data_IF_823976779973
#
_entry.id   IF_823976779973
#
_cell.length_a   1.000
_cell.length_b   1.000
_cell.length_c   1.000
_cell.angle_alpha   90.00
_cell.angle_beta   90.00
_cell.angle_gamma   90.00
#
_symmetry.space_group_name_H-M   'P 1'
#
loop_
_entity.id
_entity.type
_entity.pdbx_description
1 polymer ?
#
# COMPACT_ATOMS: atom_id res chain seq x y z
N UNK A 1 -19.73 -14.70 -11.99
CA UNK A 1 -18.24 -14.59 -12.81
C UNK A 1 -16.94 -15.33 -12.51
N UNK A 2 -16.21 -16.73 -12.73
CA UNK A 2 -15.56 -17.10 -12.32
C UNK A 2 -14.11 -16.45 -11.20
N UNK A 3 -13.75 -17.60 -10.17
CA UNK A 3 -13.00 -16.87 -9.15
C UNK A 3 -11.12 -17.47 -9.87
N UNK A 4 -11.71 -17.99 -11.34
CA UNK A 4 -10.36 -18.34 -12.23
C UNK A 4 -9.42 -16.77 -12.40
N UNK A 5 -9.88 -16.05 -12.99
CA UNK A 5 -9.97 -15.37 -13.93
C UNK A 5 -8.97 -13.91 -12.89
N UNK A 6 -9.14 -13.80 -11.84
CA UNK A 6 -8.91 -12.98 -10.45
C UNK A 6 -7.32 -14.05 -10.73
N UNK A 7 -7.25 -14.83 -10.71
CA UNK A 7 -5.48 -15.45 -10.13
C UNK A 7 -4.93 -15.47 -11.75
N UNK A 8 -5.03 -15.16 -12.39
CA UNK A 8 -4.40 -15.19 -13.96
C UNK A 8 -3.89 -13.99 -13.84
N UNK A 9 -4.64 -12.94 -13.99
CA UNK A 9 -4.33 -11.54 -14.08
C UNK A 9 -3.86 -10.84 -13.06
N UNK A 10 -3.61 -11.50 -11.63
CA UNK A 10 -2.81 -10.92 -10.69
C UNK A 10 -1.54 -11.89 -10.67
N UNK A 11 -1.83 -13.17 -10.99
CA UNK A 11 0.10 -13.76 -11.43
C UNK A 11 0.54 -13.02 -12.67
N UNK A 12 -0.03 -12.91 -13.86
CA UNK A 12 0.57 -12.08 -14.58
C UNK A 12 1.17 -10.07 -14.33
N UNK A 13 0.06 -9.83 -13.35
CA UNK A 13 0.78 -8.38 -12.89
C UNK A 13 1.72 -8.60 -12.20
N UNK A 14 1.69 -9.74 -10.97
CA UNK A 14 2.97 -9.83 -10.45
C UNK A 14 3.78 -10.10 -10.93
N UNK A 15 3.96 -10.91 -12.22
CA UNK A 15 5.45 -11.56 -12.41
C UNK A 15 5.93 -10.69 -13.33
N UNK A 16 4.76 -9.73 -14.00
CA UNK A 16 5.28 -8.60 -14.79
C UNK A 16 5.61 -6.92 -13.94
N UNK A 17 5.28 -7.44 -13.06
CA UNK A 17 6.37 -5.90 -11.91
C UNK A 17 7.05 -6.45 -11.53
N UNK A 18 7.66 -8.22 -11.14
CA UNK A 18 8.84 -8.28 -10.27
C UNK A 18 9.41 -8.65 -11.84
N UNK A 19 8.90 -8.55 -12.74
CA UNK A 19 10.21 -9.00 -13.89
C UNK A 19 10.81 -7.70 -14.63
N UNK A 20 9.87 -6.48 -14.54
CA UNK A 20 10.43 -5.13 -15.11
C UNK A 20 11.09 -4.65 -14.00
N UNK A 21 11.20 -4.72 -12.63
CA UNK A 21 11.59 -4.29 -11.85
C UNK A 21 12.88 -5.28 -11.64
N UNK A 22 13.27 -6.30 -12.44
CA UNK A 22 14.26 -6.70 -12.20
C UNK A 22 15.87 -6.42 -13.07
N UNK A 23 16.74 -6.08 -12.89
CA UNK A 23 18.12 -5.85 -13.14
C UNK A 23 18.10 -6.31 -14.74
N UNK A 24 17.83 -7.45 -14.89
CA UNK A 24 18.05 -8.89 -15.93
C UNK A 24 16.70 -8.14 -17.56
N UNK A 25 15.32 -7.60 -16.96
CA UNK A 25 14.49 -7.00 -17.92
C UNK A 25 15.17 -5.47 -18.18
N UNK A 26 15.82 -4.66 -17.44
CA UNK A 26 16.76 -3.29 -17.68
C UNK A 26 17.40 -3.65 -18.82
N UNK A 27 18.63 -4.69 -18.80
CA UNK A 27 19.37 -4.92 -19.70
C UNK A 27 18.86 -5.52 -20.86
N UNK A 28 17.82 -6.44 -21.14
CA UNK A 28 17.21 -6.79 -21.98
C UNK A 28 16.47 -5.69 -22.78
N UNK A 29 15.80 -4.90 -22.15
CA UNK A 29 14.92 -3.20 -22.47
C UNK A 29 16.49 -2.40 -23.09
N UNK A 30 17.54 -2.31 -22.60
CA UNK A 30 18.68 -1.61 -23.32
C UNK A 30 19.08 -2.29 -24.78
N UNK A 31 19.46 -3.73 -24.62
CA UNK A 31 19.45 -4.80 -25.95
C UNK A 31 18.43 -4.28 -26.85
N UNK A 32 17.46 -4.08 -26.65
CA UNK A 32 16.29 -4.12 -27.87
C UNK A 32 16.12 -2.84 -28.04
N UNK A 33 16.45 -1.83 -27.72
CA UNK A 33 16.84 -0.22 -27.87
C UNK A 33 17.73 -0.41 -29.06
N UNK A 34 19.05 -1.09 -28.12
CA UNK A 34 20.50 -1.02 -29.16
C UNK A 34 20.23 -1.84 -30.71
N UNK A 35 19.42 -2.77 -30.41
CA UNK A 35 19.07 -3.39 -31.68
C UNK A 35 18.28 -3.07 -32.57
N UNK A 36 16.96 -1.99 -32.44
CA UNK A 36 16.49 -1.39 -32.64
C UNK A 36 16.70 -0.19 -33.90
N UNK A 37 17.87 0.77 -32.48
CA UNK A 37 18.89 1.39 -33.48
C UNK A 37 20.00 1.05 -34.53
N UNK A 38 20.42 -0.27 -34.24
CA UNK A 38 21.60 -0.40 -35.12
C UNK A 38 20.62 -0.96 -36.46
N UNK A 39 19.15 -1.59 -36.33
CA UNK A 39 18.35 -1.32 -37.61
C UNK A 39 18.56 -0.10 -38.51
N UNK A 40 17.97 0.72 -37.53
CA UNK A 40 17.99 2.49 -38.25
C UNK A 40 18.47 2.18 -39.63
N UNK A 41 19.65 2.02 -39.75
CA UNK A 41 20.40 2.56 -41.02
C UNK A 41 19.94 1.70 -42.47
N UNK A 42 19.13 0.58 -42.28
CA UNK A 42 18.62 -0.55 -43.06
C UNK A 42 17.27 -0.38 -43.22
N UNK A 43 16.45 0.27 -42.59
CA UNK A 43 15.64 1.23 -43.30
C UNK A 43 15.53 3.05 -43.10
N UNK A 44 16.86 3.65 -43.47
CA UNK A 44 17.05 4.68 -43.66
C UNK A 44 15.91 5.72 -42.59
N UNK A 45 16.24 5.09 -41.00
CA UNK A 45 15.68 6.14 -40.59
C UNK A 45 14.17 6.52 -40.67
N UNK A 46 13.49 5.70 -41.55
CA UNK A 46 12.09 5.89 -41.97
C UNK A 46 10.99 5.96 -41.16
N UNK A 47 9.79 7.25 -41.30
CA UNK A 47 8.81 7.14 -40.38
C UNK A 47 8.44 6.34 -39.75
N UNK A 48 8.08 5.59 -40.49
CA UNK A 48 7.62 3.83 -40.13
C UNK A 48 8.41 3.51 -39.01
N UNK A 49 9.82 3.18 -39.19
CA UNK A 49 10.73 2.59 -38.60
C UNK A 49 10.83 3.41 -37.17
N UNK A 50 10.42 4.63 -36.95
CA UNK A 50 10.63 5.23 -35.79
C UNK A 50 8.75 5.20 -35.11
N UNK A 51 7.79 5.13 -36.09
CA UNK A 51 5.97 5.05 -35.22
C UNK A 51 6.44 3.77 -34.69
N UNK A 52 6.91 2.56 -35.44
CA UNK A 52 7.01 0.84 -34.28
C UNK A 52 7.26 1.60 -33.32
N UNK A 53 8.46 1.65 -32.68
CA UNK A 53 8.93 1.80 -31.46
C UNK A 53 8.23 3.14 -30.70
N UNK A 54 7.58 4.14 -31.27
CA UNK A 54 6.80 5.00 -30.68
C UNK A 54 5.45 4.67 -30.37
N UNK A 55 4.86 3.84 -30.93
CA UNK A 55 3.52 3.11 -30.85
C UNK A 55 3.78 2.05 -29.78
N UNK A 56 4.88 1.03 -30.01
CA UNK A 56 5.14 -0.15 -29.45
C UNK A 56 5.17 0.08 -27.87
N UNK A 57 6.56 1.43 -27.63
CA UNK A 57 6.32 1.91 -26.24
C UNK A 57 5.34 2.35 -25.54
N UNK A 58 4.55 3.06 -26.41
CA UNK A 58 3.06 3.85 -25.61
C UNK A 58 2.72 3.02 -25.09
N UNK A 59 1.91 1.90 -26.15
CA UNK A 59 1.07 0.82 -25.73
C UNK A 59 1.54 0.13 -24.61
N UNK A 60 2.79 -0.49 -24.33
CA UNK A 60 3.64 -0.73 -22.93
C UNK A 60 3.88 -0.33 -22.25
N UNK A 61 3.70 0.99 -22.25
CA UNK A 61 3.60 2.08 -21.44
C UNK A 61 2.45 2.45 -20.59
N UNK A 62 1.34 2.47 -21.31
CA UNK A 62 -0.23 2.66 -20.88
C UNK A 62 -0.87 1.39 -20.44
N UNK A 63 -0.02 0.01 -20.77
CA UNK A 63 -0.52 -1.11 -20.18
C UNK A 63 0.28 -1.06 -18.42
N UNK A 64 2.06 -0.62 -18.77
CA UNK A 64 2.43 -0.62 -17.62
C UNK A 64 2.24 0.17 -16.43
N UNK A 65 1.05 1.12 -16.20
CA UNK A 65 0.98 1.76 -15.97
C UNK A 65 -0.26 1.26 -14.96
N UNK A 66 -1.14 0.60 -15.66
CA UNK A 66 -2.06 -0.29 -14.68
C UNK A 66 -1.50 -1.49 -14.56
N UNK A 67 -1.00 -1.94 -14.58
CA UNK A 67 0.27 -3.40 -13.99
C UNK A 67 0.61 -2.44 -12.72
N UNK A 68 1.60 -1.42 -12.53
CA UNK A 68 1.87 -0.79 -11.28
C UNK A 68 0.57 -0.71 -10.61
N UNK A 69 -0.52 0.45 -11.38
CA UNK A 69 -1.57 0.62 -9.76
C UNK A 69 -1.79 -0.42 -9.09
N UNK A 70 -2.27 -2.00 -10.02
CA UNK A 70 -2.63 -3.03 -9.25
C UNK A 70 -1.78 -3.36 -8.42
N UNK A 71 -0.22 -3.54 -8.70
CA UNK A 71 0.64 -3.98 -7.88
C UNK A 71 1.00 -3.11 -6.48
N UNK A 72 0.35 -2.38 -6.66
CA UNK A 72 0.67 -1.06 -5.79
C UNK A 72 -0.36 -0.81 -4.99
N UNK A 73 -1.94 -1.09 -5.56
CA UNK A 73 -2.86 -1.24 -4.56
C UNK A 73 -3.07 -2.16 -3.77
N UNK A 74 -2.24 -3.45 -4.13
CA UNK A 74 -2.31 -4.80 -2.85
C UNK A 74 -1.03 -4.51 -2.02
N UNK A 75 -0.09 -3.63 -2.36
CA UNK A 75 1.10 -3.39 -1.26
C UNK A 75 0.27 -2.51 -0.44
N UNK A 76 -0.57 -1.54 -0.99
CA UNK A 76 -0.62 -0.55 0.15
C UNK A 76 -1.92 -1.01 0.99
N UNK A 77 -2.76 -1.69 0.67
CA UNK A 77 -3.83 -2.55 1.35
C UNK A 77 -3.13 -3.28 2.30
N UNK A 78 -1.84 -4.22 2.49
CA UNK A 78 -0.81 -5.12 2.96
C UNK A 78 -0.35 -3.87 4.22
N UNK A 79 -0.33 -3.15 3.92
CA UNK A 79 0.66 -2.00 4.64
C UNK A 79 -0.59 -1.39 5.61
N UNK A 80 -1.42 -0.86 5.09
CA UNK A 80 -2.78 -0.92 5.81
C UNK A 80 -2.98 -1.79 7.10
N UNK A 81 -3.86 -2.96 6.71
CA UNK A 81 -3.84 -4.05 7.51
C UNK A 81 -2.70 -4.36 8.13
N UNK A 82 -1.68 -4.42 7.96
CA UNK A 82 -0.57 -4.36 9.19
C UNK A 82 -0.52 -2.97 9.77
N UNK A 83 -0.37 -1.68 9.91
CA UNK A 83 -1.08 -0.91 10.53
C UNK A 83 -1.88 -0.88 11.22
N UNK A 84 -3.17 -0.99 11.04
CA UNK A 84 -4.32 -1.10 11.48
C UNK A 84 -4.21 -2.75 12.61
N UNK A 85 -3.41 -3.78 12.63
CA UNK A 85 -3.48 -4.32 13.29
C UNK A 85 -2.07 -3.83 14.48
N UNK A 86 -1.20 -3.09 14.20
CA UNK A 86 -0.37 -2.17 15.18
C UNK A 86 -0.68 -1.08 15.96
N UNK A 87 -2.12 -0.69 15.47
CA UNK A 87 -3.30 0.56 16.29
C UNK A 87 -3.80 -0.27 17.54
N UNK A 88 -4.57 -1.44 16.58
CA UNK A 88 -5.27 -2.16 17.52
C UNK A 88 -4.52 -3.33 18.36
N UNK A 89 -3.48 -3.12 18.36
CA UNK A 89 -2.47 -4.00 19.60
C UNK A 89 -2.20 -2.71 20.58
N UNK A 90 -1.99 -1.70 20.08
CA UNK A 90 -1.29 -0.22 20.90
C UNK A 90 -2.60 0.38 21.96
N UNK A 91 -2.63 0.42 22.96
CA UNK A 91 -3.82 0.41 24.10
C UNK A 91 -4.06 1.86 24.25
N UNK A 92 -3.18 3.17 24.21
CA UNK A 92 -2.97 4.31 24.03
C UNK A 92 -3.24 4.62 22.90
N UNK A 93 -3.14 4.38 21.61
CA UNK A 93 -3.72 4.39 20.47
C UNK A 93 -5.68 4.49 20.51
N UNK A 94 -5.95 5.68 19.67
CA UNK A 94 -7.90 5.72 19.35
C UNK A 94 -7.86 4.36 18.28
N UNK A 95 -8.46 3.46 19.16
CA UNK A 95 -9.33 2.78 17.79
C UNK A 95 -9.59 3.44 16.51
N UNK A 96 -10.44 4.57 16.45
CA UNK A 96 -11.01 5.55 15.59
C UNK A 96 -9.97 5.61 14.17
N UNK A 97 -8.78 5.85 14.92
CA UNK A 97 -7.70 4.86 13.66
C UNK A 97 -7.72 3.68 12.80
N UNK A 98 -8.00 2.78 13.61
CA UNK A 98 -8.18 1.46 12.34
C UNK A 98 -8.95 1.72 11.65
N UNK A 99 -8.56 1.33 10.15
CA UNK A 99 -9.50 1.46 8.68
C UNK A 99 -10.07 2.94 8.52
N UNK A 100 -9.20 4.24 9.11
CA UNK A 100 -9.12 5.41 8.42
C UNK A 100 -9.38 5.70 7.24
N UNK A 101 -8.96 4.69 5.98
CA UNK A 101 -8.95 4.84 4.78
C UNK A 101 -10.44 5.12 4.08
N UNK A 102 -11.39 4.05 4.72
CA UNK A 102 -12.52 4.31 4.47
C UNK A 102 -13.53 4.94 4.73
N UNK A 103 -12.94 6.04 6.00
CA UNK A 103 -13.53 7.13 5.70
C UNK A 103 -14.74 8.25 4.62
N UNK A 104 -14.93 8.98 5.36
CA UNK A 104 -15.43 10.30 3.94
C UNK A 104 -14.50 11.03 4.33
N UNK A 105 -14.36 12.07 3.35
CA UNK A 105 -13.43 13.39 3.28
C UNK A 105 -13.86 14.23 4.56
N UNK A 106 -14.76 13.97 4.45
CA UNK A 106 -15.76 14.82 5.59
C UNK A 106 -15.47 14.50 6.86
N UNK A 107 -15.24 13.08 7.11
CA UNK A 107 -14.13 12.30 8.74
C UNK A 107 -13.14 12.57 8.91
N UNK A 108 -12.31 12.45 7.64
CA UNK A 108 -10.89 12.67 7.52
C UNK A 108 -10.86 13.81 7.92
N UNK A 109 -11.39 14.88 7.53
CA UNK A 109 -11.06 16.51 7.96
C UNK A 109 -11.41 16.56 9.40
N UNK A 110 -12.43 15.90 10.02
CA UNK A 110 -12.71 16.29 11.66
C UNK A 110 -11.73 15.78 12.01
N UNK A 111 -10.98 14.24 11.53
CA UNK A 111 -10.10 13.77 12.67
C UNK A 111 -8.72 14.98 12.76
N UNK A 112 -8.49 15.49 11.12
CA UNK A 112 -7.50 16.12 11.15
C UNK A 112 -7.36 17.08 11.85
N UNK A 113 -8.26 18.09 12.24
CA UNK A 113 -9.06 19.37 12.84
C UNK A 113 -8.80 18.95 14.47
N UNK A 114 -9.43 17.68 15.23
CA UNK A 114 -9.08 17.35 15.93
C UNK A 114 -7.33 17.12 16.76
N UNK A 115 -6.86 16.30 15.48
CA UNK A 115 -5.37 16.47 15.82
C UNK A 115 -4.12 18.00 16.18
N UNK A 116 -4.49 18.85 15.02
CA UNK A 116 -4.42 19.67 14.87
C UNK A 116 -4.64 20.61 16.44
N UNK A 117 -5.66 20.29 16.96
CA UNK A 117 -5.69 21.15 18.10
C UNK A 117 -5.08 20.54 19.17
N UNK A 118 -5.39 19.24 18.85
CA UNK A 118 -4.28 18.35 20.16
C UNK A 118 -2.53 18.52 20.45
N UNK A 119 -2.12 18.89 18.87
CA UNK A 119 -0.95 19.47 18.68
C UNK A 119 -1.06 20.85 19.30
N UNK A 120 -1.52 21.76 18.85
CA UNK A 120 -1.87 23.02 19.82
C UNK A 120 -1.71 23.20 20.86
N UNK A 121 -2.67 22.18 22.12
CA UNK A 121 -2.47 21.86 22.95
C UNK A 121 -1.16 21.44 23.79
N UNK A 122 -0.21 20.46 23.08
CA UNK A 122 0.41 20.19 23.97
C UNK A 122 1.49 20.73 23.45
N UNK A 123 1.44 22.11 22.45
CA UNK A 123 3.22 22.87 22.52
C UNK A 123 2.28 23.88 23.92
N UNK A 124 1.33 24.30 23.94
CA UNK A 124 0.85 24.93 25.22
C UNK A 124 1.17 24.50 26.61
N UNK A 125 1.43 23.50 26.39
CA UNK A 125 1.57 22.27 27.66
C UNK A 125 2.84 22.33 28.18
N UNK A 126 3.90 23.58 28.35
CA UNK A 126 5.04 23.54 28.97
C UNK A 126 5.85 22.69 30.41
N UNK A 127 4.65 21.72 30.85
CA UNK A 127 5.18 21.20 32.04
C UNK A 127 5.64 19.38 31.78
N UNK A 128 7.54 19.72 31.70
CA UNK A 128 7.89 18.73 31.36
C UNK A 128 7.77 17.56 32.52
N UNK A 129 7.08 17.29 33.73
CA UNK A 129 7.44 17.05 35.05
C UNK A 129 6.22 16.01 35.25
N UNK A 130 5.55 16.46 34.19
CA UNK A 130 3.90 15.03 34.21
C UNK A 130 4.33 14.10 33.36
N UNK A 131 5.09 13.18 33.74
CA UNK A 131 5.52 11.57 33.61
C UNK A 131 4.38 10.56 33.88
N UNK A 132 3.62 10.29 33.48
CA UNK A 132 3.06 9.00 33.21
C UNK A 132 3.62 7.69 33.73
N UNK A 133 3.51 7.70 34.44
CA UNK A 133 4.53 6.39 35.77
C UNK A 133 4.57 5.35 34.53
N UNK A 134 5.72 4.53 34.92
CA UNK A 134 5.26 3.14 33.93
C UNK A 134 4.41 2.32 34.36
N UNK A 135 3.88 2.22 35.55
CA UNK A 135 3.05 1.68 36.59
C UNK A 135 1.53 2.02 35.68
N UNK A 136 1.18 3.19 35.42
CA UNK A 136 -0.08 3.49 34.23
C UNK A 136 0.14 2.89 33.51
N UNK A 137 1.11 2.82 32.16
CA UNK A 137 1.23 2.21 30.96
C UNK A 137 1.49 0.93 31.35
N UNK A 138 1.64 -0.26 32.35
CA UNK A 138 1.01 -1.23 32.46
C UNK A 138 0.07 -1.79 32.70
N UNK A 139 -0.57 -1.21 33.74
CA UNK A 139 -2.16 -1.23 33.90
C UNK A 139 -3.42 -1.31 32.91
N UNK A 140 -3.07 -0.30 32.13
CA UNK A 140 -3.39 -0.40 30.93
C UNK A 140 -3.03 -1.42 30.21
N UNK A 141 -1.73 -1.40 29.81
CA UNK A 141 -1.49 -3.09 28.48
C UNK A 141 -2.13 -4.50 29.15
N UNK A 142 -2.44 -4.77 30.69
CA UNK A 142 -3.25 -6.00 30.93
C UNK A 142 -4.55 -5.50 30.78
N UNK A 143 -4.90 -4.84 30.53
CA UNK A 143 -6.86 -4.52 30.43
C UNK A 143 -6.95 -4.71 28.68
N UNK A 144 -5.94 -4.39 28.16
CA UNK A 144 -6.08 -4.59 26.85
C UNK A 144 -5.91 -6.40 26.32
N UNK A 145 -4.80 -6.96 26.87
CA UNK A 145 -4.50 -8.04 26.59
C UNK A 145 -6.12 -8.97 26.72
N UNK A 146 -6.37 -8.63 27.83
CA UNK A 146 -7.90 -9.57 28.43
C UNK A 146 -8.80 -9.44 27.14
N UNK A 147 -9.23 -8.15 26.85
CA UNK A 147 -10.20 -7.86 25.73
C UNK A 147 -9.72 -8.15 24.30
N UNK A 148 -8.80 -8.62 23.95
CA UNK A 148 -8.17 -8.48 23.01
C UNK A 148 -8.66 -10.19 22.69
N UNK A 149 -7.75 -10.42 23.71
CA UNK A 149 -8.39 -12.19 23.87
C UNK A 149 -9.60 -12.49 23.50
N UNK A 150 -10.46 -11.68 24.28
CA UNK A 150 -11.92 -12.05 24.22
C UNK A 150 -12.06 -11.57 23.43
N UNK A 151 -11.74 -11.23 22.30
CA UNK A 151 -12.64 -10.25 20.86
C UNK A 151 -12.47 -11.36 19.84
N UNK A 152 -10.87 -12.03 20.14
CA UNK A 152 -10.21 -12.85 19.30
C UNK A 152 -10.93 -13.99 19.43
N UNK A 153 -11.09 -14.55 20.34
CA UNK A 153 -12.19 -15.82 20.65
C UNK A 153 -13.28 -15.60 19.99
N UNK A 154 -14.30 -14.52 20.55
CA UNK A 154 -15.34 -14.17 19.78
C UNK A 154 -15.20 -14.68 18.16
N UNK A 155 -14.38 -13.77 17.60
CA UNK A 155 -14.22 -13.92 16.04
C UNK A 155 -14.39 -15.14 15.65
N UNK A 156 -12.81 -16.34 16.10
CA UNK A 156 -12.83 -17.22 16.01
C UNK A 156 -14.06 -18.58 16.24
N UNK A 157 -15.12 -17.92 16.90
CA UNK A 157 -16.00 -18.71 17.01
C UNK A 157 -17.38 -18.52 15.75
N UNK A 158 -17.18 -17.20 15.79
CA UNK A 158 -18.12 -17.03 14.36
C UNK A 158 -17.73 -17.18 13.30
N UNK A 159 -16.53 -17.24 12.74
CA UNK A 159 -15.53 -17.75 11.43
C UNK A 159 -15.69 -19.29 11.73
N UNK A 160 -15.76 -19.93 12.24
CA UNK A 160 -15.94 -21.56 12.76
C UNK A 160 -17.18 -21.95 12.46
N UNK A 161 -18.54 -21.20 12.83
CA UNK A 161 -20.25 -21.06 12.55
C UNK A 161 -20.35 -20.82 11.00
N UNK A 162 -19.77 -20.12 10.29
CA UNK A 162 -20.07 -20.59 8.80
C UNK A 162 -19.34 -21.42 7.54
#
# INVERSE_FOLDING_TARGET
>A
MSKSDKSIFERFSNWATKFTGSSYAFLSAVAIVVIWALSGPVFNYSETWQLVINTGTTIITFLMVFLIQKAQNKDSKAIQIKLNELIAANEKASNRMVDIEDLTEKELDQIHCYYEKLADFAEEDEDIHASHSIDAAHRNQDSKQASFKKKYEEWMREQAQQ
#
